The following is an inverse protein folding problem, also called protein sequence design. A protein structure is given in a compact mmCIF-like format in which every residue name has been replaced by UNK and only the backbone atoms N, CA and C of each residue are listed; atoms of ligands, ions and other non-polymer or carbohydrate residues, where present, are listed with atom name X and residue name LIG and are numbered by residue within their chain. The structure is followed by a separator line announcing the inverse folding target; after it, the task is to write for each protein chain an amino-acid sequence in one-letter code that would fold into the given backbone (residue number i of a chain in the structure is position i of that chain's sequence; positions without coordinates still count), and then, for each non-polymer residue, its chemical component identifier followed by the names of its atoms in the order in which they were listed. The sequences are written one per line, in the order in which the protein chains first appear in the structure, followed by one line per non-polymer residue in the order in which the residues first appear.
data_IF_015360533327
#
_entry.id   IF_015360533327
#
_cell.length_a   1.000
_cell.length_b   1.000
_cell.length_c   1.000
_cell.angle_alpha   90.00
_cell.angle_beta   90.00
_cell.angle_gamma   90.00
#
_symmetry.space_group_name_H-M   'P 1'
#
loop_
_entity.id
_entity.type
_entity.pdbx_description
1 polymer ?
#
# COMPACT_ATOMS: atom_id res chain seq x y z
N UNK A 1 -8.48 -12.09 13.48
CA UNK A 1 -8.78 -10.87 12.16
C UNK A 1 -10.07 -9.73 12.92
N UNK A 2 -9.95 -8.85 12.49
CA UNK A 2 -10.90 -7.70 13.31
C UNK A 2 -11.57 -7.24 11.66
N UNK A 3 -12.47 -6.07 11.98
CA UNK A 3 -13.36 -5.61 11.10
C UNK A 3 -13.99 -4.22 11.56
N UNK A 4 -14.04 -3.61 10.49
CA UNK A 4 -14.30 -1.75 10.56
C UNK A 4 -15.38 -1.74 9.41
N UNK A 5 -15.92 -0.78 9.53
CA UNK A 5 -16.94 0.06 8.92
C UNK A 5 -16.96 1.52 8.76
N UNK A 6 -16.33 0.91 7.12
CA UNK A 6 -16.42 2.61 6.69
C UNK A 6 -17.44 3.00 5.58
N UNK A 7 -17.40 4.54 5.14
CA UNK A 7 -18.98 4.31 4.34
C UNK A 7 -18.53 3.72 2.85
N UNK A 8 -17.42 3.11 2.97
CA UNK A 8 -17.53 2.32 1.63
C UNK A 8 -17.88 0.35 1.79
N UNK A 9 -18.05 0.13 2.81
CA UNK A 9 -18.29 -0.94 3.04
C UNK A 9 -17.53 -1.34 4.55
N UNK A 10 -17.10 -2.88 4.51
CA UNK A 10 -16.44 -3.43 5.54
C UNK A 10 -15.12 -3.53 5.27
N UNK A 11 -14.24 -2.91 5.94
CA UNK A 11 -12.58 -3.25 6.21
C UNK A 11 -12.02 -4.35 7.02
N UNK A 12 -11.67 -5.79 6.16
CA UNK A 12 -10.83 -6.44 7.35
C UNK A 12 -9.59 -6.52 7.60
N UNK A 13 -9.07 -6.15 8.59
CA UNK A 13 -7.66 -5.88 9.29
C UNK A 13 -7.17 -7.13 10.34
N UNK A 14 -5.72 -7.79 10.03
CA UNK A 14 -5.08 -8.44 10.84
C UNK A 14 -3.90 -7.12 11.85
N UNK A 15 -4.38 -7.72 13.38
CA UNK A 15 -2.91 -7.32 14.43
C UNK A 15 -1.90 -7.93 14.11
N UNK A 16 -1.07 -6.84 14.67
CA UNK A 16 0.57 -7.58 15.58
C UNK A 16 1.11 -6.79 16.75
N UNK A 17 1.67 -7.04 17.47
CA UNK A 17 2.45 -6.25 18.50
C UNK A 17 1.40 -5.44 19.61
N UNK A 18 2.41 -5.16 19.90
CA UNK A 18 1.36 -4.23 21.86
C UNK A 18 0.24 -3.18 21.02
N UNK A 19 -0.77 -3.15 21.73
CA UNK A 19 -1.95 -2.30 21.45
C UNK A 19 -1.80 -1.14 21.48
N UNK A 20 -0.71 -0.48 22.42
CA UNK A 20 -0.35 0.80 23.12
C UNK A 20 1.41 1.02 22.52
N UNK A 21 1.69 0.43 21.10
CA UNK A 21 3.22 0.82 20.40
C UNK A 21 2.07 1.48 19.17
N UNK A 22 3.59 2.17 18.94
CA UNK A 22 3.21 3.32 17.92
C UNK A 22 2.51 2.44 16.86
N UNK A 23 1.61 3.43 16.03
CA UNK A 23 0.37 2.73 14.87
C UNK A 23 1.22 2.48 13.66
N UNK A 24 1.25 1.46 13.02
CA UNK A 24 2.41 1.18 11.69
C UNK A 24 0.61 0.18 10.66
N UNK A 25 0.23 1.37 9.75
CA UNK A 25 -0.81 1.18 9.00
C UNK A 25 -0.31 0.58 7.21
N UNK A 26 -0.71 -0.38 6.99
CA UNK A 26 -0.01 -0.91 5.69
C UNK A 26 -0.88 -0.76 4.37
N UNK A 27 -0.65 -0.31 3.50
CA UNK A 27 -1.23 -0.29 1.84
C UNK A 27 -0.76 -1.25 1.05
N UNK A 28 -1.17 -2.02 0.76
CA UNK A 28 -0.81 -3.11 0.05
C UNK A 28 -1.23 -2.55 -1.65
N UNK A 29 -0.79 -3.31 -3.16
CA UNK A 29 -0.40 -3.10 -4.18
C UNK A 29 -2.19 -3.43 -4.88
N UNK A 30 -1.95 -3.57 -6.39
CA UNK A 30 -3.30 -4.06 -7.14
C UNK A 30 -3.29 -5.42 -6.80
N UNK A 31 -4.87 -5.94 -6.97
CA UNK A 31 -4.52 -7.04 -6.53
C UNK A 31 -3.94 -8.30 -6.18
N UNK A 32 -3.76 -7.35 -4.75
CA UNK A 32 -3.25 -7.87 -3.53
C UNK A 32 -4.17 -8.22 -2.31
N UNK A 33 -2.97 -8.12 -1.32
CA UNK A 33 -4.00 -8.47 0.16
C UNK A 33 -3.44 -8.48 0.80
N UNK A 34 -3.59 -7.80 2.78
CA UNK A 34 -2.45 -7.92 3.85
C UNK A 34 -1.60 -8.83 4.40
N UNK A 35 -1.69 -9.93 3.82
CA UNK A 35 -0.56 -11.11 4.06
C UNK A 35 0.47 -10.93 3.48
N UNK A 36 0.65 -9.91 2.55
CA UNK A 36 2.01 -9.67 1.25
C UNK A 36 3.05 -8.98 2.70
N UNK A 37 2.06 -8.39 4.16
CA UNK A 37 3.14 -7.90 4.78
C UNK A 37 3.06 -8.63 6.37
N UNK A 38 2.86 -9.57 6.42
CA UNK A 38 3.17 -10.51 6.90
C UNK A 38 4.25 -10.85 7.75
N UNK A 39 5.47 -11.10 7.18
CA UNK A 39 6.85 -11.14 7.65
C UNK A 39 6.98 -9.80 8.36
N UNK A 40 6.88 -9.02 7.63
CA UNK A 40 7.79 -7.66 7.75
C UNK A 40 6.66 -7.42 9.42
N UNK A 41 5.15 -7.28 9.57
CA UNK A 41 4.44 -7.05 10.81
C UNK A 41 4.95 -7.53 11.85
N UNK A 42 5.26 -9.17 11.15
CA UNK A 42 5.64 -10.05 12.39
C UNK A 42 6.63 -9.63 13.30
N UNK A 43 7.78 -8.81 12.43
CA UNK A 43 8.93 -8.34 13.14
C UNK A 43 8.67 -6.90 13.24
N UNK A 44 8.29 -6.01 12.96
CA UNK A 44 7.83 -4.70 13.90
C UNK A 44 6.95 -4.72 15.07
N UNK A 45 6.40 -5.83 15.16
CA UNK A 45 5.78 -6.35 16.53
C UNK A 45 6.67 -6.55 17.48
N UNK A 46 7.70 -6.97 17.18
CA UNK A 46 8.81 -7.62 18.23
C UNK A 46 9.61 -6.21 18.32
N UNK A 47 9.71 -5.22 17.73
CA UNK A 47 10.51 -4.14 18.08
C UNK A 47 8.99 -3.25 18.44
N UNK A 48 8.20 -3.82 18.95
CA UNK A 48 7.28 -3.09 20.29
C UNK A 48 6.47 -1.95 19.52
N UNK A 49 6.07 -2.39 17.81
CA UNK A 49 5.39 -1.16 17.06
C UNK A 49 3.75 -1.68 17.33
N UNK A 50 3.31 -1.65 16.80
CA UNK A 50 1.46 -2.11 16.92
C UNK A 50 1.22 -1.79 14.99
N UNK A 51 1.15 -2.94 14.54
CA UNK A 51 1.25 -2.94 13.35
C UNK A 51 -0.16 -3.52 13.54
N UNK A 52 -0.88 -2.49 11.83
CA UNK A 52 -2.51 -2.96 11.57
C UNK A 52 -2.33 -3.29 10.22
N UNK A 53 -3.11 -4.26 9.80
CA UNK A 53 -2.88 -4.59 8.51
C UNK A 53 -4.04 -5.02 7.74
N UNK A 54 -4.62 -3.38 6.78
CA UNK A 54 -5.63 -4.02 6.24
C UNK A 54 -5.69 -4.74 5.20
N UNK A 55 -6.71 -6.00 4.66
CA UNK A 55 -7.38 -6.10 3.16
C UNK A 55 -7.88 -4.70 2.47
N UNK A 56 -7.12 -3.75 2.12
CA UNK A 56 -7.57 -3.21 0.97
C UNK A 56 -8.46 -3.39 0.15
N UNK A 57 -9.43 -2.82 -0.99
CA UNK A 57 -10.65 -2.99 -1.93
C UNK A 57 -10.12 -3.30 -3.09
N UNK A 58 -8.97 -3.65 -3.19
CA UNK A 58 -7.99 -3.67 -4.45
C UNK A 58 -7.87 -5.15 -5.14
N UNK A 59 -8.84 -6.23 -5.00
CA UNK A 59 -8.98 -7.26 -4.97
C UNK A 59 -8.73 -8.64 -4.21
N UNK A 60 -8.40 -8.44 -3.27
CA UNK A 60 -8.40 -9.63 -2.18
C UNK A 60 -8.97 -9.29 -1.03
N UNK A 61 -9.98 -8.47 -0.63
CA UNK A 61 -11.05 -8.47 0.23
C UNK A 61 -11.93 -9.40 0.26
N UNK A 62 -12.44 -9.45 2.07
CA UNK A 62 -13.36 -10.33 1.92
C UNK A 62 -14.84 -10.60 1.80
N UNK A 63 -15.29 -8.82 1.91
CA UNK A 63 -16.42 -8.74 1.31
C UNK A 63 -16.85 -7.36 0.25
N UNK A 64 -17.41 -7.60 -0.77
CA UNK A 64 -17.64 -6.34 -1.41
C UNK A 64 -18.55 -5.41 -1.39
N UNK A 65 -17.18 -4.35 -1.41
CA UNK A 65 -17.44 -2.31 -1.07
C UNK A 65 -19.44 -2.30 -1.58
N UNK A 66 -19.85 -1.42 -0.88
CA UNK A 66 -20.67 -0.79 -1.15
C UNK A 66 -21.05 -0.02 -2.88
N UNK A 67 -22.46 -0.78 -3.84
CA UNK A 67 -21.83 -0.20 -5.02
C UNK A 67 -21.99 1.24 -4.85
N UNK A 68 -22.27 2.06 -4.44
CA UNK A 68 -22.42 3.78 -4.26
C UNK A 68 -20.75 3.76 -3.98
N UNK A 69 -20.24 2.81 -3.28
CA UNK A 69 -18.46 3.03 -3.33
C UNK A 69 -17.35 3.57 -4.18
N UNK A 70 -17.17 4.80 -3.69
CA UNK A 70 -15.58 5.40 -4.47
C UNK A 70 -14.47 4.17 -4.86
N UNK A 71 -14.43 3.74 -5.75
CA UNK A 71 -14.07 2.81 -6.29
C UNK A 71 -12.25 3.54 -7.12
N UNK A 72 -12.42 5.14 -6.80
CA UNK A 72 -11.09 5.37 -7.44
C UNK A 72 -10.21 5.61 -6.65
N UNK A 73 -8.30 5.92 -7.04
CA UNK A 73 -7.80 5.88 -6.12
C UNK A 73 -7.98 6.99 -4.81
N UNK A 74 -8.55 8.15 -5.21
CA UNK A 74 -8.81 9.02 -4.43
C UNK A 74 -9.90 8.43 -3.27
N UNK A 75 -11.16 7.86 -3.82
CA UNK A 75 -11.73 7.17 -3.01
C UNK A 75 -11.14 5.89 -2.07
N UNK A 76 -10.59 5.11 -2.41
CA UNK A 76 -9.49 4.14 -1.45
C UNK A 76 -9.06 5.02 -0.37
N UNK A 77 -8.75 6.12 -1.00
CA UNK A 77 -7.23 7.00 0.09
C UNK A 77 -8.78 7.54 1.04
N UNK A 78 -9.31 8.26 0.21
CA UNK A 78 -10.42 8.69 1.56
C UNK A 78 -11.19 6.86 2.51
N UNK A 79 -11.28 6.10 1.90
CA UNK A 79 -11.69 5.16 3.08
C UNK A 79 -9.92 4.37 3.88
N UNK A 80 -9.11 4.61 3.56
CA UNK A 80 -8.12 4.76 4.37
C UNK A 80 -7.99 5.68 5.55
N UNK A 81 -8.45 6.86 5.09
CA UNK A 81 -8.55 7.92 5.91
C UNK A 81 -9.56 8.13 7.25
N UNK A 82 -10.36 7.74 7.05
CA UNK A 82 -12.07 7.22 7.55
C UNK A 82 -11.41 5.81 8.28
N UNK A 83 -10.89 4.94 7.68
CA UNK A 83 -10.40 3.85 8.95
C UNK A 83 -9.35 4.49 9.84
N UNK A 84 -9.08 4.83 9.83
CA UNK A 84 -7.70 5.71 10.92
C UNK A 84 -8.41 6.87 12.13
N UNK A 85 -9.67 7.06 11.00
CA UNK A 85 -10.55 7.85 12.13
C UNK A 85 -11.31 6.92 12.70
N UNK A 86 -12.15 5.93 12.22
CA UNK A 86 -12.62 5.28 13.17
C UNK A 86 -12.09 4.50 14.11
N UNK A 87 -10.67 4.15 13.60
CA UNK A 87 -9.92 3.50 14.87
C UNK A 87 -9.14 4.13 15.39
N UNK A 88 -9.96 5.39 15.82
CA UNK A 88 -8.73 6.32 16.82
C UNK A 88 -7.45 6.38 16.94
N UNK A 89 -6.92 6.51 15.31
CA UNK A 89 -5.73 5.81 15.36
C UNK A 89 -5.24 7.27 15.67
N UNK A 90 -3.83 7.70 15.74
CA UNK A 90 -2.98 8.88 15.73
C UNK A 90 -2.03 8.59 15.57
N UNK A 91 -1.06 9.31 14.79
CA UNK A 91 0.57 9.31 14.80
C UNK A 91 0.92 8.40 13.78
N UNK A 92 0.11 8.26 12.96
CA UNK A 92 0.23 6.53 12.58
C UNK A 92 1.02 6.91 11.87
N UNK A 93 2.07 5.73 11.22
CA UNK A 93 3.31 5.68 10.60
C UNK A 93 2.57 5.00 9.37
N UNK A 94 2.18 5.50 7.96
CA UNK A 94 1.64 4.63 6.74
C UNK A 94 2.76 4.76 6.09
N UNK A 95 2.61 3.08 5.82
CA UNK A 95 3.18 2.06 4.90
C UNK A 95 2.91 1.86 3.66
N UNK A 96 3.33 1.83 2.44
CA UNK A 96 2.68 1.44 0.69
C UNK A 96 3.65 1.37 0.11
N UNK A 97 2.97 -0.02 -0.64
CA UNK A 97 3.81 -0.59 -1.64
C UNK A 97 3.41 -0.92 -3.05
N UNK A 98 3.94 -0.92 -4.05
CA UNK A 98 3.29 -0.81 -5.80
C UNK A 98 1.81 0.40 -5.78
N UNK A 99 0.89 -0.25 -6.17
CA UNK A 99 -0.82 0.88 -5.90
C UNK A 99 -0.69 1.48 -5.00
N UNK A 100 -0.33 0.78 -3.74
CA UNK A 100 -0.74 0.85 -2.23
C UNK A 100 0.31 2.00 -2.17
N UNK A 101 1.73 2.26 -2.29
CA UNK A 101 2.07 3.58 -2.39
C UNK A 101 1.58 4.51 -2.84
N UNK A 102 1.50 4.46 -4.53
CA UNK A 102 0.31 5.70 -4.96
C UNK A 102 -0.47 6.08 -4.15
N UNK A 103 -1.80 5.15 -3.57
CA UNK A 103 -2.41 5.47 -2.55
C UNK A 103 -1.87 5.90 -1.27
N UNK A 104 -1.06 5.67 -0.65
CA UNK A 104 -0.76 6.68 0.54
C UNK A 104 0.25 8.14 0.37
N UNK A 105 0.96 8.31 -1.51
CA UNK A 105 0.73 9.43 -1.69
C UNK A 105 -0.07 10.46 -1.76
N UNK A 106 -1.29 9.38 -2.19
CA UNK A 106 -3.03 10.56 -2.31
C UNK A 106 -3.53 10.65 -0.46
N UNK A 107 -2.72 9.96 0.65
CA UNK A 107 -3.29 9.91 2.03
C UNK A 107 -2.08 10.85 2.30
N UNK A 108 -1.31 11.08 2.07
CA UNK A 108 -0.36 11.81 2.79
C UNK A 108 -0.44 13.24 2.06
N UNK A 109 -1.28 13.39 1.26
CA UNK A 109 -1.46 14.86 0.13
C UNK A 109 -2.97 15.68 0.55
N UNK A 110 -3.83 14.63 0.55
CA UNK A 110 -5.29 15.00 0.80
C UNK A 110 -5.69 14.69 2.61
N UNK A 111 -5.10 13.65 3.02
CA UNK A 111 -5.65 13.26 4.24
C UNK A 111 -4.78 13.61 5.35
N UNK A 112 -3.76 14.23 5.34
CA UNK A 112 -2.15 14.00 6.40
C UNK A 112 -2.73 13.57 8.03
N UNK A 113 -3.75 14.22 8.74
CA UNK A 113 -4.07 14.61 9.30
C UNK A 113 -3.82 13.82 10.98
N UNK A 114 -4.07 12.44 10.69
CA UNK A 114 -3.62 11.46 11.08
C UNK A 114 -2.09 10.66 11.24
N UNK A 115 -1.75 11.17 9.97
CA UNK A 115 -0.29 10.60 9.92
C UNK A 115 0.82 11.14 10.82
N UNK A 116 1.98 10.50 11.32
CA UNK A 116 2.93 11.02 11.71
C UNK A 116 3.96 10.91 10.81
N UNK A 117 3.95 10.08 10.40
CA UNK A 117 5.16 9.76 9.34
C UNK A 117 5.02 8.41 7.97
N UNK A 118 5.46 8.74 6.88
CA UNK A 118 4.85 8.41 5.61
C UNK A 118 6.48 7.28 5.55
N UNK A 119 6.28 5.97 5.12
CA UNK A 119 7.21 5.02 4.15
C UNK A 119 6.78 4.74 3.01
N UNK A 120 7.60 4.59 1.87
CA UNK A 120 6.99 4.38 0.48
C UNK A 120 8.24 3.42 -0.23
N UNK A 121 7.68 1.94 -0.07
CA UNK A 121 8.42 1.03 -0.17
C UNK A 121 8.16 1.12 -2.11
N UNK A 122 8.88 0.70 -2.65
CA UNK A 122 9.14 0.51 -4.15
C UNK A 122 7.31 0.63 -4.74
N UNK A 123 7.18 1.87 -5.54
CA UNK A 123 6.10 1.96 -6.06
C UNK A 123 5.41 2.75 -6.79
N UNK A 124 4.03 2.97 -7.27
CA UNK A 124 3.89 3.77 -8.41
C UNK A 124 3.83 4.83 -8.00
N UNK A 125 4.51 5.92 -9.11
CA UNK A 125 4.60 7.56 -8.79
C UNK A 125 4.35 8.33 -10.39
N UNK A 126 4.30 9.87 -9.98
CA UNK A 126 4.33 10.35 -11.54
C UNK A 126 4.13 9.76 -12.53
N UNK A 127 4.76 9.83 -13.82
CA UNK A 127 3.73 9.32 -14.72
C UNK A 127 4.14 8.32 -15.38
N UNK A 128 4.95 7.16 -14.35
CA UNK A 128 5.20 5.78 -14.46
C UNK A 128 3.83 5.21 -14.20
N UNK A 129 2.71 5.86 -13.63
CA UNK A 129 1.48 5.32 -13.22
C UNK A 129 0.26 5.49 -14.10
N UNK A 130 -0.41 4.61 -14.64
CA UNK A 130 -0.40 3.20 -14.05
C UNK A 130 0.63 1.98 -15.13
N UNK A 131 1.49 1.46 -14.81
CA UNK A 131 2.31 0.82 -15.49
C UNK A 131 1.73 -0.31 -16.66
N UNK A 132 2.56 -0.12 -17.36
CA UNK A 132 2.22 -0.36 -19.10
C UNK A 132 1.84 -2.56 -18.92
N UNK A 133 2.08 -2.49 -18.14
CA UNK A 133 1.38 -4.15 -17.64
C UNK A 133 0.27 -4.49 -17.32
N UNK A 134 -0.28 -3.04 -16.66
CA UNK A 134 -1.58 -2.83 -16.20
C UNK A 134 -2.70 -2.85 -17.77
N UNK A 135 -2.23 -2.04 -18.92
CA UNK A 135 -3.14 -1.85 -20.04
C UNK A 135 -3.80 -2.53 -20.23
N UNK A 136 -3.65 -3.80 -20.36
CA UNK A 136 -4.65 -5.35 -21.02
C UNK A 136 -5.34 -4.97 -20.10
N UNK A 137 -5.85 -5.21 -18.90
CA UNK A 137 -6.64 -5.06 -17.57
C UNK A 137 -7.31 -3.99 -17.82
N UNK A 138 -6.92 -2.53 -18.26
CA UNK A 138 -7.37 -1.16 -18.15
C UNK A 138 -8.63 -1.28 -19.42
N UNK A 139 -8.04 -1.65 -20.47
CA UNK A 139 -9.06 -2.22 -21.54
C UNK A 139 -9.60 -2.89 -21.39
N UNK A 140 -9.67 -4.26 -20.59
CA UNK A 140 -10.71 -5.11 -20.56
C UNK A 140 -12.17 -4.34 -19.30
N UNK A 141 -11.09 -3.69 -18.32
CA UNK A 141 -12.10 -3.35 -17.18
C UNK A 141 -13.16 -1.87 -17.81
N UNK A 142 -13.57 -1.86 -19.43
CA UNK A 142 -14.40 -1.25 -19.98
C UNK A 142 -15.49 -2.17 -20.07
N UNK A 143 -15.23 -3.21 -20.83
CA UNK A 143 -16.46 -4.33 -20.49
C UNK A 143 -16.27 -5.38 -19.49
N UNK A 144 -17.25 -5.09 -18.88
CA UNK A 144 -17.63 -6.24 -17.96
C UNK A 144 -17.03 -7.72 -17.81
N UNK A 145 -17.70 -8.10 -18.80
CA UNK A 145 -17.56 -9.46 -18.88
C UNK A 145 -15.96 -9.71 -19.75
N UNK A 146 -15.52 -8.76 -20.09
CA UNK A 146 -13.83 -9.26 -21.02
C UNK A 146 -12.88 -9.14 -19.34
N UNK A 147 -13.54 -8.59 -18.81
CA UNK A 147 -12.69 -8.11 -17.14
C UNK A 147 -13.09 -8.92 -16.33
N UNK A 148 -13.76 -9.71 -16.05
CA UNK A 148 -14.56 -11.58 -15.54
C UNK A 148 -13.77 -11.91 -16.40
N UNK A 149 -13.50 -12.75 -17.12
CA UNK A 149 -12.75 -13.56 -17.84
C UNK A 149 -11.13 -13.26 -17.61
N UNK A 150 -10.63 -12.02 -18.08
CA UNK A 150 -9.28 -11.75 -17.55
C UNK A 150 -9.31 -11.91 -15.45
N UNK A 151 -9.66 -11.95 -15.00
CA UNK A 151 -9.83 -12.38 -13.73
C UNK A 151 -9.90 -13.81 -13.07
N UNK A 152 -10.57 -14.51 -14.08
CA UNK A 152 -10.61 -16.17 -14.42
C UNK A 152 -9.69 -16.65 -14.77
N UNK A 153 -8.90 -16.16 -16.18
CA UNK A 153 -7.72 -16.67 -16.46
C UNK A 153 -6.91 -16.52 -14.87
N UNK A 154 -6.74 -15.58 -14.24
CA UNK A 154 -5.97 -15.67 -13.09
C UNK A 154 -5.86 -16.70 -12.13
N UNK A 155 -6.61 -18.04 -11.91
CA UNK A 155 -6.70 -19.28 -11.84
C UNK A 155 -5.67 -19.73 -12.45
N UNK A 156 -5.28 -19.95 -13.66
CA UNK A 156 -4.08 -20.34 -13.84
C UNK A 156 -3.32 -20.15 -12.81
N UNK A 157 -1.91 -20.86 -12.46
CA UNK A 157 -0.47 -20.57 -12.28
C UNK A 157 -0.03 -19.69 -12.78
N UNK A 158 0.20 -20.53 -13.94
CA UNK A 158 0.91 -19.83 -14.95
C UNK A 158 0.88 -18.64 -15.40
N UNK A 159 -0.07 -18.00 -15.42
CA UNK A 159 -1.19 -16.81 -15.64
C UNK A 159 -0.13 -15.48 -14.16
N UNK A 160 -0.46 -16.45 -13.44
CA UNK A 160 -0.02 -15.82 -11.76
C UNK A 160 1.34 -15.42 -11.68
N UNK A 161 2.14 -16.58 -12.17
CA UNK A 161 3.62 -16.42 -12.44
C UNK A 161 4.16 -15.70 -13.38
N UNK A 162 3.09 -15.19 -14.57
CA UNK A 162 3.66 -14.18 -15.39
C UNK A 162 3.26 -12.92 -14.52
N UNK A 163 2.15 -12.54 -14.01
CA UNK A 163 1.69 -11.64 -13.78
C UNK A 163 2.46 -10.80 -12.37
N UNK A 164 2.78 -11.79 -11.75
CA UNK A 164 3.75 -11.41 -10.17
C UNK A 164 5.61 -11.69 -10.25
N UNK A 165 5.36 -12.94 -11.10
CA UNK A 165 6.80 -13.78 -10.78
C UNK A 165 7.81 -12.65 -10.92
N UNK A 166 7.80 -11.70 -11.09
CA UNK A 166 9.09 -10.77 -11.42
C UNK A 166 8.95 -9.93 -10.35
N UNK A 167 7.73 -9.73 -9.27
CA UNK A 167 7.51 -8.84 -8.23
C UNK A 167 8.97 -9.26 -7.01
N UNK A 168 9.48 -10.42 -6.81
CA UNK A 168 10.41 -10.62 -5.73
C UNK A 168 10.34 -12.03 -6.50
N UNK A 169 12.04 -12.25 -5.36
CA UNK A 169 12.77 -13.36 -6.16
C UNK A 169 12.50 -14.65 -5.57
N UNK A 170 11.33 -14.67 -4.20
CA UNK A 170 11.00 -15.76 -3.26
C UNK A 170 9.94 -16.08 -4.51
N UNK A 171 9.23 -17.56 -4.35
CA UNK A 171 8.12 -18.37 -4.80
C UNK A 171 7.57 -17.63 -3.90
N UNK A 172 5.86 -16.54 -5.04
CA UNK A 172 5.09 -16.02 -4.82
C UNK A 172 3.75 -16.81 -5.08
N UNK A 173 3.60 -18.43 -5.48
CA UNK A 173 2.93 -19.42 -5.43
C UNK A 173 1.69 -19.08 -4.98
N UNK A 174 1.54 -19.68 -3.80
CA UNK A 174 0.70 -19.44 -2.17
C UNK A 174 0.21 -18.35 -1.93
N UNK A 175 1.14 -17.05 -1.73
CA UNK A 175 0.27 -15.48 -1.65
C UNK A 175 -1.03 -15.18 -3.18
N UNK A 176 -0.08 -15.51 -4.15
CA UNK A 176 -0.92 -15.05 -5.22
C UNK A 176 -2.23 -15.68 -5.58
N UNK A 177 -2.03 -16.71 -5.18
CA UNK A 177 -3.67 -18.00 -5.39
C UNK A 177 -4.59 -17.32 -3.98
N UNK A 178 -4.05 -16.94 -3.08
CA UNK A 178 -4.41 -16.20 -1.98
C UNK A 178 -5.20 -15.22 -2.34
N UNK A 179 -4.59 -14.16 -2.43
CA UNK A 179 -4.66 -12.74 -3.08
C UNK A 179 -6.06 -12.57 -4.06
N UNK A 180 -6.20 -13.77 -4.88
CA UNK A 180 -6.79 -13.45 -6.34
C UNK A 180 -7.99 -14.55 -6.16
N UNK A 181 -8.11 -15.21 -5.07
CA UNK A 181 -9.39 -16.19 -4.60
C UNK A 181 -10.48 -15.58 -4.14
N UNK A 182 -10.44 -14.28 -4.11
CA UNK A 182 -11.84 -13.96 -3.92
C UNK A 182 -12.55 -13.13 -4.72
N UNK A 183 -11.73 -12.27 -5.96
CA UNK A 183 -11.88 -11.78 -7.36
C UNK A 183 -12.24 -13.09 -7.97
N UNK A 184 -11.62 -13.93 -8.13
CA UNK A 184 -12.54 -15.27 -9.02
C UNK A 184 -13.26 -15.69 -8.72
N UNK A 185 -13.58 -15.67 -7.56
CA UNK A 185 -15.61 -16.58 -6.84
C UNK A 185 -16.18 -15.84 -6.65
N UNK A 186 -15.82 -14.50 -6.59
CA UNK A 186 -17.21 -13.23 -5.99
C UNK A 186 -16.97 -12.67 -6.93
N UNK A 187 -18.63 -12.86 -8.00
CA UNK A 187 -18.39 -11.64 -8.69
C UNK A 187 -18.40 -9.62 -8.60
N UNK A 188 -18.94 -9.33 -7.06
CA UNK A 188 -18.99 -8.31 -6.64
C UNK A 188 -17.65 -7.40 -6.22
N UNK A 189 -16.67 -8.44 -5.81
CA UNK A 189 -15.57 -8.32 -5.26
C UNK A 189 -14.55 -7.99 -7.15
N UNK A 190 -14.97 -9.09 -8.27
CA UNK A 190 -14.68 -8.73 -8.96
C UNK A 190 -14.68 -7.24 -9.96
N UNK A 191 -15.98 -6.99 -9.55
CA UNK A 191 -16.56 -5.46 -10.22
C UNK A 191 -16.62 -4.49 -9.58
N UNK A 192 -15.99 -4.68 -8.00
CA UNK A 192 -15.16 -3.80 -7.27
C UNK A 192 -13.30 -3.53 -7.85
N UNK A 193 -12.74 -4.24 -8.19
CA UNK A 193 -11.89 -4.48 -9.06
C UNK A 193 -11.76 -3.41 -10.44
N UNK A 194 -12.62 -4.09 -11.08
CA UNK A 194 -13.46 -3.85 -12.21
C UNK A 194 -13.08 -2.05 -12.40
N UNK A 195 -13.91 -1.48 -11.18
CA UNK A 195 -14.41 -0.28 -11.08
C UNK A 195 -13.09 0.43 -10.43
N UNK A 196 -12.21 -0.42 -9.61
CA UNK A 196 -11.20 0.60 -9.65
C UNK A 196 -9.56 0.74 -10.60
N UNK A 197 -9.78 -0.79 -11.26
CA UNK A 197 -8.66 -0.45 -12.87
C UNK A 197 -8.99 -0.03 -13.51
N UNK A 198 -10.98 0.49 -13.87
CA UNK A 198 -11.10 1.08 -15.17
C UNK A 198 -10.81 2.80 -14.33
N UNK A 199 -10.91 3.21 -13.16
CA UNK A 199 -10.33 4.50 -13.11
C UNK A 199 -9.09 4.90 -12.43
N UNK A 200 -8.21 4.13 -13.08
CA UNK A 200 -6.85 4.68 -13.14
C UNK A 200 -6.07 5.65 -14.39
N UNK A 201 -5.50 6.17 -13.56
CA UNK A 201 -5.35 7.44 -14.31
C UNK A 201 -3.30 7.60 -13.99
N UNK A 202 -2.62 8.58 -14.16
CA UNK A 202 -1.56 8.95 -14.13
C UNK A 202 -1.75 10.40 -13.85
N UNK A 203 -3.11 10.91 -14.29
CA UNK A 203 -2.92 12.25 -13.46
C UNK A 203 -3.36 12.08 -12.47
N UNK A 204 -3.76 11.34 -11.27
CA UNK A 204 -3.90 10.99 -9.82
C UNK A 204 -2.74 10.99 -9.68
N UNK A 205 -1.84 10.59 -9.60
CA UNK A 205 -0.29 10.26 -9.35
C UNK A 205 0.50 11.58 -9.32
N UNK A 206 0.25 12.43 -10.64
CA UNK A 206 0.90 13.83 -10.89
C UNK A 206 0.50 14.84 -9.93
N UNK A 207 -0.89 14.76 -9.71
CA UNK A 207 -1.65 15.32 -8.55
C UNK A 207 -1.05 15.04 -7.30
N UNK A 208 -1.18 14.12 -6.64
CA UNK A 208 -0.53 13.71 -5.62
C UNK A 208 1.39 14.12 -5.41
N UNK A 209 1.80 14.02 -6.28
CA UNK A 209 3.24 14.32 -6.72
C UNK A 209 3.50 15.89 -6.62
N UNK A 210 2.35 16.55 -7.06
CA UNK A 210 2.58 17.91 -7.00
C UNK A 210 2.33 18.53 -5.29
N UNK A 211 2.26 17.92 -4.83
CA UNK A 211 1.01 18.28 -3.36
C UNK A 211 2.58 17.90 -2.44
N UNK A 212 2.98 17.15 -2.67
CA UNK A 212 3.58 15.96 -1.88
C UNK A 212 4.81 17.30 -0.62
N UNK A 213 5.34 18.02 -1.63
CA UNK A 213 6.27 19.21 -0.68
C UNK A 213 5.29 19.93 0.27
N UNK A 214 4.42 19.89 0.13
CA UNK A 214 3.30 20.24 1.70
C UNK A 214 3.04 19.36 2.76
N UNK A 215 3.68 17.78 2.52
CA UNK A 215 3.91 16.89 3.49
C UNK A 215 5.11 17.48 4.34
N UNK A 216 5.10 17.70 5.24
CA UNK A 216 6.21 17.99 6.28
C UNK A 216 6.31 17.13 7.32
N UNK A 217 5.98 16.07 7.55
CA UNK A 217 6.18 15.09 8.25
C UNK A 217 7.26 14.51 7.80
N UNK A 218 8.46 13.45 8.44
CA UNK A 218 9.43 12.48 8.21
C UNK A 218 8.90 11.48 7.63
N UNK A 219 9.47 10.93 6.37
CA UNK A 219 9.10 10.28 5.32
C UNK A 219 10.64 9.50 5.30
N UNK A 220 10.67 8.23 5.31
CA UNK A 220 11.15 6.96 4.76
C UNK A 220 10.93 6.20 2.91
N UNK A 221 11.80 6.64 1.99
CA UNK A 221 12.11 5.80 0.94
C UNK A 221 12.83 4.99 0.88
N UNK A 222 11.84 3.63 1.00
CA UNK A 222 13.02 1.97 1.17
C UNK A 222 12.54 1.36 -0.43
N UNK A 223 13.69 1.80 -1.20
CA UNK A 223 13.63 1.33 -2.56
C UNK A 223 14.16 0.22 -2.81
N UNK A 224 13.83 -0.79 -3.79
CA UNK A 224 14.57 -2.12 -3.40
C UNK A 224 15.42 -2.03 -4.93
N UNK A 225 16.46 -2.34 -4.92
CA UNK A 225 17.66 -1.62 -5.73
C UNK A 225 17.31 -3.22 -7.06
N UNK A 226 17.23 -4.26 -6.83
CA UNK A 226 16.38 -5.16 -8.10
C UNK A 226 15.39 -4.82 -8.75
N UNK A 227 14.60 -3.40 -8.09
CA UNK A 227 13.32 -3.60 -8.63
C UNK A 227 13.39 -3.77 -10.31
N UNK A 228 12.69 -3.97 -10.97
CA UNK A 228 12.14 -4.27 -12.33
C UNK A 228 11.18 -3.52 -13.54
N UNK A 229 10.28 -2.86 -12.27
CA UNK A 229 8.58 -2.34 -12.38
C UNK A 229 8.91 -0.78 -11.72
N UNK A 230 9.28 -0.53 -10.87
CA UNK A 230 9.54 0.73 -9.95
C UNK A 230 10.97 1.51 -10.52
N UNK A 231 11.61 2.46 -11.45
CA UNK A 231 12.96 2.93 -11.69
C UNK A 231 13.39 3.61 -10.31
N UNK A 232 14.58 2.94 -9.79
CA UNK A 232 14.81 4.02 -9.16
C UNK A 232 15.22 5.21 -8.86
N UNK A 233 14.88 6.04 -10.51
CA UNK A 233 14.64 7.39 -10.61
C UNK A 233 13.74 7.59 -9.68
N UNK A 234 12.22 7.08 -9.36
CA UNK A 234 11.37 7.44 -8.59
C UNK A 234 11.09 7.33 -7.31
N UNK A 235 11.87 6.22 -6.92
CA UNK A 235 12.43 6.99 -5.24
C UNK A 235 13.76 7.94 -4.83
N UNK A 236 14.35 8.13 -5.88
CA UNK A 236 14.98 9.90 -5.84
C UNK A 236 14.02 10.58 -6.01
N UNK A 237 12.98 10.89 -6.50
CA UNK A 237 12.67 11.91 -7.00
C UNK A 237 11.30 11.91 -5.75
N UNK A 238 10.64 11.04 -5.59
CA UNK A 238 9.99 10.95 -4.14
C UNK A 238 10.65 11.58 -3.09
N UNK A 239 11.92 11.34 -2.96
CA UNK A 239 12.65 11.69 -1.56
C UNK A 239 12.90 13.30 -2.09
N UNK A 240 13.09 13.45 -2.97
CA UNK A 240 13.42 14.66 -3.49
C UNK A 240 12.34 16.07 -3.54
N UNK A 241 10.94 15.33 -3.42
CA UNK A 241 9.81 16.12 -3.60
C UNK A 241 9.36 16.65 -1.79
N UNK A 242 9.77 15.32 -0.84
CA UNK A 242 9.29 15.31 0.49
C UNK A 242 10.33 16.29 1.23
N UNK A 243 9.79 17.20 1.97
CA UNK A 243 10.48 18.01 2.60
C UNK A 243 11.85 17.62 3.95
N UNK A 244 11.13 16.38 4.18
CA UNK A 244 11.80 15.61 5.57
C UNK A 244 11.78 14.44 4.90
N UNK A 245 13.15 13.87 4.24
CA UNK A 245 12.83 12.53 3.61
C UNK A 245 14.31 12.25 3.60
N UNK A 246 14.31 10.64 3.74
CA UNK A 246 15.71 9.58 4.03
C UNK A 246 15.38 8.84 2.84
N UNK A 247 16.32 8.48 1.66
CA UNK A 247 16.23 7.63 0.87
C UNK A 247 16.95 6.25 1.07
N UNK A 248 16.33 5.14 1.22
CA UNK A 248 17.68 3.83 1.33
C UNK A 248 17.33 2.79 0.17
N UNK A 249 18.31 2.25 0.13
CA UNK A 249 18.08 1.21 -1.08
C UNK A 249 18.34 -0.05 -0.61
N UNK A 250 17.82 -1.18 -0.78
CA UNK A 250 17.39 -2.53 -0.23
C UNK A 250 17.82 -3.41 -1.04
N UNK A 251 19.17 -3.94 -0.97
CA UNK A 251 20.01 -4.85 -2.15
C UNK A 251 19.38 -6.23 -2.03
N UNK A 252 19.69 -6.99 -3.29
CA UNK A 252 18.84 -8.32 -3.38
C UNK A 252 17.60 -8.27 -2.83
N UNK A 253 16.49 -7.36 -3.41
CA UNK A 253 15.46 -7.22 -3.23
C UNK A 253 14.72 -6.39 -4.72
N UNK A 254 13.13 -7.36 -4.88
CA UNK A 254 12.76 -6.76 -5.83
C UNK A 254 11.20 -5.40 -5.04
N UNK A 255 10.39 -5.54 -5.86
CA UNK A 255 9.41 -4.72 -5.28
C UNK A 255 8.73 -5.38 -4.00
N UNK A 256 8.87 -6.15 -4.17
CA UNK A 256 8.34 -7.05 -2.76
C UNK A 256 9.58 -7.41 -1.49
N UNK A 257 10.14 -5.87 -0.98
CA UNK A 257 11.26 -5.75 -0.07
C UNK A 257 10.70 -6.64 1.09
N UNK A 258 9.69 -6.90 1.52
CA UNK A 258 9.13 -7.39 2.38
C UNK A 258 9.27 -8.59 2.57
N UNK A 259 9.38 -9.30 1.70
CA UNK A 259 9.42 -10.86 1.02
C UNK A 259 10.74 -11.08 1.18
N UNK A 260 11.25 -10.01 0.34
CA UNK A 260 12.51 -10.63 -0.13
C UNK A 260 14.07 -10.77 0.89
N UNK A 261 13.67 -9.53 1.63
CA UNK A 261 14.31 -8.66 2.51
C UNK A 261 14.02 -8.07 3.89
N UNK A 262 12.69 -9.14 4.39
CA UNK A 262 11.94 -8.50 5.63
C UNK A 262 13.06 -8.05 7.00
N UNK A 263 13.87 -8.66 7.07
CA UNK A 263 14.57 -8.15 8.12
C UNK A 263 15.40 -6.63 8.44
N UNK A 264 16.03 -6.44 6.84
CA UNK A 264 16.67 -5.34 6.29
C UNK A 264 15.77 -4.07 6.52
N UNK A 265 14.59 -4.67 5.71
CA UNK A 265 13.14 -3.61 6.00
C UNK A 265 12.41 -3.51 7.13
N UNK A 266 12.39 -4.18 8.38
CA UNK A 266 11.85 -4.05 9.11
C UNK A 266 12.77 -3.03 10.00
N UNK A 267 14.39 -3.54 9.82
CA UNK A 267 15.23 -2.58 10.90
C UNK A 267 15.48 -0.56 10.53
N UNK A 268 15.26 -1.27 9.29
CA UNK A 268 14.74 0.48 8.62
C UNK A 268 13.88 1.74 9.03
N UNK A 269 12.90 0.47 8.94
CA UNK A 269 11.21 1.29 9.43
C UNK A 269 11.69 1.69 11.49
N UNK A 270 11.92 0.55 12.09
CA UNK A 270 11.99 0.53 13.83
C UNK A 270 13.56 1.66 13.73
N UNK A 271 14.13 2.22 12.51
CA UNK A 271 15.17 2.70 13.22
C UNK A 271 14.30 4.22 12.90
N UNK A 272 14.13 4.05 11.90
CA UNK A 272 13.44 5.77 11.61
C UNK A 272 12.20 5.93 12.00
N UNK A 273 11.40 5.29 12.83
CA UNK A 273 10.32 5.04 13.85
C UNK A 273 10.95 5.76 14.94
N UNK A 274 11.78 5.33 15.54
CA UNK A 274 12.22 5.85 16.88
C UNK A 274 13.02 7.13 16.40
N UNK A 275 13.44 7.39 15.05
CA UNK A 275 14.05 8.67 15.03
C UNK A 275 13.26 9.68 15.52
N UNK A 276 11.88 9.49 14.27
CA UNK A 276 10.70 10.55 14.47
C UNK A 276 10.16 11.08 15.46
N UNK A 277 10.30 9.58 16.47
CA UNK A 277 9.46 9.88 18.00
C UNK A 277 10.15 10.44 18.99
N UNK A 278 11.53 10.78 18.67
CA UNK A 278 12.50 11.64 19.60
C UNK A 278 12.11 12.94 19.70
N UNK A 279 12.09 13.00 18.41
CA UNK A 279 11.75 14.59 17.79
C UNK A 279 10.81 15.30 18.19
N UNK A 280 9.36 14.63 18.34
CA UNK A 280 7.86 14.81 18.62
C UNK A 280 8.21 15.40 20.25
N UNK A 281 9.02 14.96 21.30
CA UNK A 281 8.79 14.72 22.50
C UNK A 281 9.88 15.63 22.61
N UNK A 282 10.76 16.46 22.10
CA UNK A 282 11.58 17.55 22.20
C UNK A 282 11.06 18.58 21.94
N UNK A 283 9.93 18.72 20.81
CA UNK A 283 8.93 19.85 20.52
C UNK A 283 7.97 20.38 21.51
N UNK A 284 7.19 18.73 22.15
CA UNK A 284 6.66 19.51 23.11
C UNK A 284 6.95 19.67 24.43
N UNK A 285 8.48 19.53 24.47
CA UNK A 285 8.66 20.25 25.86
C UNK A 285 9.24 21.68 26.04
N UNK A 286 9.92 22.06 24.50
CA UNK A 286 9.84 23.61 24.77
C UNK A 286 8.58 24.37 24.59
N UNK A 287 7.24 23.78 24.55
CA UNK A 287 5.84 24.47 24.52
C UNK A 287 5.14 24.52 25.96
N UNK A 288 5.80 24.12 26.97
CA UNK A 288 5.36 24.30 28.36
C UNK A 288 6.29 24.77 29.29
#
# INVERSE_FOLDING_TARGET
MHTVDVSGGTIHYETAGPPTGRPVVFIHGYAMGGSLWRPLSSRLARDGLRCIVPTWPLGAHQQAMHPSADMTMRGVAAMVAEFLDVLGLEDVVLVGNDTGGAVAQVVATEHPDRLGALVLTSCDAFEHFPPPILAPFITAAKVPMLFRVAVQAMRSRMVRRRAYGALAHANLDALTAEWIHRAVRDPAIAENLRRFTGSLTTQTTLDAAARLPEFTKPALIAWSADDAFFPQSDGKRLADALPDSRLEYIENARTFSMIDAPDVLAALIAEFVTATSAVGRDADADRC
#
